data_IF_088910145668
#
_entry.id   IF_088910145668
#
_cell.length_a   1.000
_cell.length_b   1.000
_cell.length_c   1.000
_cell.angle_alpha   90.00
_cell.angle_beta   90.00
_cell.angle_gamma   90.00
#
_symmetry.space_group_name_H-M   'P 1'
#
loop_
_entity.id
_entity.type
_entity.pdbx_description
1 polymer ?
#
# COMPACT_ATOMS: atom_id res chain seq x y z
N UNK A 1 12.30 -21.67 -45.07
CA UNK A 1 11.03 -21.68 -44.31
C UNK A 1 11.27 -21.96 -42.39
N UNK A 2 12.08 -22.95 -42.47
CA UNK A 2 11.90 -23.68 -40.73
C UNK A 2 13.08 -22.10 -39.74
N UNK A 3 14.14 -21.52 -40.81
CA UNK A 3 14.79 -20.77 -40.03
C UNK A 3 13.77 -19.83 -39.60
N UNK A 4 13.13 -18.87 -40.84
CA UNK A 4 11.83 -17.74 -40.34
C UNK A 4 11.25 -17.97 -39.34
N UNK A 5 10.65 -19.28 -39.38
CA UNK A 5 9.61 -19.90 -38.00
C UNK A 5 10.45 -19.65 -37.19
N UNK A 6 11.22 -19.97 -36.73
CA UNK A 6 12.39 -20.24 -35.39
C UNK A 6 12.95 -18.54 -35.10
N UNK A 7 12.81 -17.54 -36.55
CA UNK A 7 12.81 -16.26 -35.43
C UNK A 7 11.54 -15.30 -35.78
N UNK A 8 10.71 -15.88 -35.94
CA UNK A 8 9.05 -15.24 -35.75
C UNK A 8 8.82 -15.83 -33.91
N UNK A 9 9.64 -17.16 -33.85
CA UNK A 9 8.83 -18.04 -32.13
C UNK A 9 9.99 -16.80 -31.21
N UNK A 10 11.31 -16.71 -31.93
CA UNK A 10 11.94 -15.84 -30.81
C UNK A 10 11.19 -14.40 -30.66
N UNK A 11 11.77 -13.85 -31.60
CA UNK A 11 10.24 -12.17 -31.33
C UNK A 11 9.00 -12.37 -30.91
N UNK A 12 8.27 -13.47 -30.62
CA UNK A 12 6.89 -13.33 -29.67
C UNK A 12 7.04 -13.73 -28.87
N UNK A 13 8.02 -14.51 -28.18
CA UNK A 13 8.76 -14.39 -26.95
C UNK A 13 9.32 -13.29 -26.64
N UNK A 14 9.96 -12.46 -26.62
CA UNK A 14 10.50 -11.44 -26.26
C UNK A 14 9.55 -9.93 -26.05
N UNK A 15 8.35 -10.21 -27.31
CA UNK A 15 6.96 -9.33 -27.29
C UNK A 15 6.46 -9.75 -25.91
N UNK A 16 5.75 -11.19 -25.54
CA UNK A 16 4.87 -11.96 -24.37
C UNK A 16 6.55 -11.04 -22.91
N UNK A 17 7.30 -10.73 -22.78
CA UNK A 17 8.01 -10.61 -21.43
C UNK A 17 7.79 -9.23 -21.52
N UNK A 18 8.09 -8.67 -22.57
CA UNK A 18 8.02 -7.24 -22.93
C UNK A 18 6.35 -6.69 -22.09
N UNK A 19 5.40 -7.28 -22.27
CA UNK A 19 4.28 -7.26 -22.03
C UNK A 19 4.20 -8.14 -20.55
N UNK A 20 4.65 -8.64 -20.43
CA UNK A 20 4.72 -9.17 -19.01
C UNK A 20 4.72 -8.84 -17.87
N UNK A 21 6.06 -8.08 -17.97
CA UNK A 21 6.66 -6.97 -17.47
C UNK A 21 5.71 -5.72 -17.44
N UNK A 22 5.36 -5.66 -18.19
CA UNK A 22 3.84 -3.51 -18.02
C UNK A 22 2.91 -4.50 -17.41
N UNK A 23 2.45 -5.39 -17.73
CA UNK A 23 1.28 -5.77 -16.83
C UNK A 23 1.47 -6.23 -15.46
N UNK A 24 2.24 -6.68 -15.26
CA UNK A 24 3.40 -6.78 -13.61
C UNK A 24 3.35 -5.41 -12.76
N UNK A 25 3.89 -4.28 -13.78
CA UNK A 25 4.02 -3.16 -13.35
C UNK A 25 2.63 -2.40 -13.00
N UNK A 26 1.65 -2.41 -14.04
CA UNK A 26 0.29 -2.10 -13.84
C UNK A 26 -0.61 -2.51 -12.52
N UNK A 27 -0.51 -3.84 -12.07
CA UNK A 27 -1.04 -4.55 -10.99
C UNK A 27 -0.49 -4.36 -10.26
N UNK A 28 0.76 -4.43 -9.74
CA UNK A 28 1.75 -3.88 -8.48
C UNK A 28 1.43 -3.24 -7.88
N UNK A 29 0.60 -2.27 -8.40
CA UNK A 29 0.09 -0.62 -7.61
C UNK A 29 -1.55 -1.24 -7.03
N UNK A 30 -2.17 -1.38 -7.75
CA UNK A 30 -4.01 -2.19 -7.90
C UNK A 30 -3.62 -3.00 -6.54
N UNK A 31 -2.25 -4.25 -6.47
CA UNK A 31 -2.20 -4.68 -5.43
C UNK A 31 -2.06 -4.47 -4.16
N UNK A 32 -1.09 -3.22 -4.39
CA UNK A 32 -0.39 -2.36 -3.09
C UNK A 32 -1.56 -1.67 -3.00
N UNK A 33 -2.63 -1.46 -3.49
CA UNK A 33 -3.38 -0.76 -2.96
C UNK A 33 -4.85 -1.51 -2.04
N UNK A 34 -4.84 -2.60 -2.67
CA UNK A 34 -5.53 -3.47 -1.57
C UNK A 34 -5.10 -4.02 -0.54
N UNK A 35 -3.57 -4.30 -0.67
CA UNK A 35 -3.47 -4.94 0.58
C UNK A 35 -3.04 -3.59 1.55
N UNK A 36 -3.58 -2.00 1.67
CA UNK A 36 -3.15 -1.40 2.36
C UNK A 36 -4.57 -1.62 2.65
N UNK A 37 -5.72 -1.38 2.05
CA UNK A 37 -6.85 -1.51 2.40
C UNK A 37 -7.57 -2.12 3.32
N UNK A 38 -6.96 -3.77 2.67
CA UNK A 38 -6.76 -4.79 4.08
C UNK A 38 -6.47 -4.72 5.27
N UNK A 39 -4.74 -4.19 5.17
CA UNK A 39 -3.93 -3.92 6.43
C UNK A 39 -4.63 -3.07 7.33
N UNK A 40 -5.40 -1.49 6.79
CA UNK A 40 -5.58 -0.80 7.53
C UNK A 40 -7.13 -1.31 8.15
N UNK A 41 -8.18 -2.56 7.62
CA UNK A 41 -9.31 -2.68 8.20
C UNK A 41 -9.23 -4.17 9.41
N UNK A 42 -7.99 -4.88 8.85
CA UNK A 42 -7.68 -5.54 9.86
C UNK A 42 -6.91 -4.71 11.10
N UNK A 43 -6.26 -4.15 11.19
CA UNK A 43 -5.68 -3.22 12.17
C UNK A 43 -5.99 -2.69 13.30
N UNK A 44 -7.34 -2.37 12.71
CA UNK A 44 -8.84 -1.07 13.46
C UNK A 44 -8.10 0.26 13.52
N UNK A 45 -7.33 0.44 12.59
CA UNK A 45 -6.66 2.06 12.25
C UNK A 45 -8.59 2.82 12.36
N UNK A 46 -8.23 3.58 13.14
CA UNK A 46 -9.57 4.65 13.25
C UNK A 46 -9.77 5.45 11.84
N UNK A 47 -10.24 4.64 10.24
CA UNK A 47 -10.28 5.24 9.21
C UNK A 47 -12.05 5.07 8.83
N UNK A 48 -12.70 6.30 8.28
CA UNK A 48 -14.10 6.30 8.73
C UNK A 48 -14.33 5.67 6.41
N UNK A 49 -13.50 5.72 5.88
CA UNK A 49 -13.30 5.05 4.81
C UNK A 49 -11.64 4.61 4.45
N UNK A 50 -11.65 3.54 4.90
CA UNK A 50 -10.11 2.87 4.52
C UNK A 50 -9.63 3.06 3.10
N UNK A 51 -10.70 2.95 2.44
CA UNK A 51 -9.92 3.53 0.64
C UNK A 51 -9.50 4.88 0.01
N UNK A 52 -10.27 5.45 0.87
CA UNK A 52 -10.20 7.26 0.80
C UNK A 52 -9.27 6.85 1.61
N UNK A 53 -9.11 6.68 3.04
CA UNK A 53 -7.47 6.77 3.36
C UNK A 53 -6.45 6.49 2.73
N UNK A 54 -6.62 4.83 2.35
CA UNK A 54 -4.98 4.57 1.59
C UNK A 54 -4.89 5.18 0.48
N UNK A 55 -5.91 6.14 -0.29
CA UNK A 55 -5.95 7.27 -1.62
C UNK A 55 -5.41 8.47 -1.16
N UNK A 56 -5.42 8.57 0.31
CA UNK A 56 -4.69 9.88 0.59
C UNK A 56 -2.84 9.78 1.19
N UNK A 57 -2.85 8.43 1.75
CA UNK A 57 -1.75 7.71 1.95
C UNK A 57 -0.94 7.64 0.60
N UNK A 58 -1.59 6.85 -0.17
CA UNK A 58 -0.25 6.88 -2.11
C UNK A 58 -0.10 8.26 -2.28
N UNK A 59 -1.03 9.66 -1.69
CA UNK A 59 -0.46 10.96 -2.57
C UNK A 59 0.44 11.70 -1.60
N UNK A 60 0.08 11.39 -0.06
CA UNK A 60 1.20 11.99 0.78
C UNK A 60 2.32 11.57 1.00
N UNK A 61 2.78 10.22 0.36
CA UNK A 61 4.08 9.28 0.78
C UNK A 61 4.41 8.14 -0.44
N UNK A 62 4.37 7.75 -1.45
CA UNK A 62 4.28 7.27 -2.51
C UNK A 62 5.42 6.04 -2.10
N UNK A 63 6.55 6.93 -1.62
CA UNK A 63 7.56 5.78 -1.25
C UNK A 63 7.54 4.91 -0.13
N UNK A 64 6.70 5.41 0.96
CA UNK A 64 6.64 4.58 1.94
C UNK A 64 5.18 3.35 1.17
N UNK A 65 4.42 3.85 1.00
CA UNK A 65 3.44 2.98 0.59
C UNK A 65 4.25 1.54 -0.77
N UNK A 66 5.29 2.26 -1.82
CA UNK A 66 5.79 1.33 -2.81
C UNK A 66 7.01 0.22 -1.50
N UNK A 67 7.23 0.82 -0.95
CA UNK A 67 9.09 -0.07 -0.20
C UNK A 67 7.98 -1.21 0.98
N UNK A 68 7.00 -0.63 1.29
CA UNK A 68 5.76 -1.34 2.37
C UNK A 68 4.87 -2.34 1.44
N UNK A 69 5.01 -2.60 0.24
CA UNK A 69 3.92 -3.28 -0.64
C UNK A 69 2.61 -2.85 -0.47
N UNK A 70 2.40 -1.72 -0.17
CA UNK A 70 0.65 -1.67 1.19
C UNK A 70 0.75 -1.73 2.40
N UNK A 71 1.76 -2.45 3.09
CA UNK A 71 1.73 -3.14 4.59
C UNK A 71 1.82 -1.51 5.19
N UNK A 72 0.78 -1.03 5.53
CA UNK A 72 0.86 0.43 5.83
C UNK A 72 0.72 1.00 8.04
N UNK A 73 0.13 -0.49 8.09
CA UNK A 73 -0.82 -0.01 9.49
C UNK A 73 0.49 -0.23 10.96
N UNK A 74 1.58 -0.75 10.60
CA UNK A 74 2.34 -0.66 11.29
C UNK A 74 3.05 0.87 11.53
N UNK A 75 2.99 1.16 10.38
CA UNK A 75 4.13 2.45 10.67
C UNK A 75 2.74 3.80 11.20
N UNK A 76 1.73 3.55 10.80
CA UNK A 76 0.86 4.31 10.88
C UNK A 76 0.71 4.38 11.99
N UNK A 77 0.52 3.51 13.07
CA UNK A 77 0.65 3.21 14.63
C UNK A 77 1.94 3.41 15.58
N UNK A 78 3.27 3.52 14.48
CA UNK A 78 4.49 4.57 15.28
C UNK A 78 4.39 5.63 14.73
N UNK A 79 3.51 6.17 14.33
CA UNK A 79 3.18 7.66 14.00
C UNK A 79 2.25 8.37 14.46
N UNK A 80 1.32 7.28 15.21
CA UNK A 80 0.19 8.26 15.95
C UNK A 80 0.77 8.59 17.15
N UNK A 81 0.99 9.97 17.35
CA UNK A 81 1.02 11.05 18.38
C UNK A 81 0.44 10.24 19.64
N UNK A 82 0.88 9.44 20.67
CA UNK A 82 0.72 8.96 21.33
C UNK A 82 -0.19 9.83 22.12
N UNK A 83 -1.78 9.59 21.84
CA UNK A 83 -2.79 10.64 22.27
C UNK A 83 -2.11 10.86 23.81
N UNK A 84 -2.22 12.14 24.35
CA UNK A 84 -2.28 12.60 25.06
C UNK A 84 -3.48 11.99 25.79
N UNK A 85 -3.75 11.22 27.30
CA UNK A 85 -4.40 10.66 28.13
C UNK A 85 -5.22 12.18 28.33
N UNK A 86 -6.79 12.63 28.37
CA UNK A 86 -6.98 13.62 29.41
C UNK A 86 -7.36 12.88 30.67
N UNK A 87 -6.36 12.81 31.77
CA UNK A 87 -6.38 12.88 32.70
C UNK A 87 -7.14 13.77 33.78
N UNK A 88 -8.26 13.56 33.48
CA UNK A 88 -9.66 14.28 34.50
C UNK A 88 -9.58 13.68 35.95
N UNK A 89 -8.85 13.62 36.34
CA UNK A 89 -9.46 13.26 38.04
C UNK A 89 -8.99 13.82 39.12
N UNK A 90 -9.75 14.78 40.03
CA UNK A 90 -9.22 15.29 41.02
C UNK A 90 -8.57 14.88 42.10
N UNK A 91 -7.28 15.72 42.20
CA UNK A 91 -7.61 15.86 44.26
C UNK A 91 -7.76 17.46 44.74
N UNK A 92 -8.82 17.11 45.35
CA UNK A 92 -9.60 18.13 46.33
C UNK A 92 -8.87 19.35 46.93
N UNK A 93 -8.33 20.42 46.73
CA UNK A 93 -8.18 20.93 48.41
C UNK A 93 -9.28 21.58 48.73
N UNK A 94 -8.82 21.16 50.19
CA UNK A 94 -9.61 21.40 51.13
C UNK A 94 -8.65 21.79 52.06
N UNK A 95 -8.73 23.78 52.06
CA UNK A 95 -7.98 24.24 52.92
C UNK A 95 -8.92 24.36 54.38
#
# INVERSE_FOLDING_TARGET
>A
MKATSIMLFIIAVEIALLVGLKVEEQYREVRYFNNCVEDIKSSKIKSDDPVAFCSGLVRQDPYLFTFNKGKVAKYLKENEPQSSEPNSDKKKETK
#
